data_IF_196189645114
#
_entry.id   IF_196189645114
#
_cell.length_a   1.000
_cell.length_b   1.000
_cell.length_c   1.000
_cell.angle_alpha   90.00
_cell.angle_beta   90.00
_cell.angle_gamma   90.00
#
_symmetry.space_group_name_H-M   'P 1'
#
loop_
_entity.id
_entity.type
_entity.pdbx_description
1 polymer ?
#
# COMPACT_ATOMS: atom_id res chain seq x y z
N UNK A 1 3.69 0.89 6.59
CA UNK A 1 4.73 1.18 5.90
C UNK A 1 3.92 0.69 4.24
N UNK A 2 3.96 1.29 3.37
CA UNK A 2 3.72 0.84 1.54
C UNK A 2 5.20 0.37 1.19
N UNK A 3 4.89 -0.40 -0.19
CA UNK A 3 6.04 -0.92 -0.82
C UNK A 3 5.64 -2.00 -2.12
N UNK A 4 6.26 -0.77 -3.24
CA UNK A 4 6.35 -1.48 -4.33
C UNK A 4 7.73 -2.64 -4.60
N UNK A 5 7.56 -3.76 -4.69
CA UNK A 5 9.12 -4.91 -4.71
C UNK A 5 9.26 -4.77 -6.40
N UNK A 6 8.76 -4.26 -7.26
CA UNK A 6 8.96 -4.05 -8.44
C UNK A 6 9.82 -6.10 -9.38
N UNK A 7 8.54 -6.79 -9.26
CA UNK A 7 8.47 -7.80 -9.86
C UNK A 7 9.03 -9.01 -8.78
N UNK A 8 9.05 -8.17 -7.63
CA UNK A 8 9.83 -9.49 -6.41
C UNK A 8 11.39 -9.59 -6.44
N UNK A 9 11.81 -8.26 -7.28
CA UNK A 9 12.72 -8.06 -6.75
C UNK A 9 13.83 -7.58 -5.75
N UNK A 10 12.99 -6.43 -4.97
CA UNK A 10 13.78 -6.32 -3.76
C UNK A 10 14.25 -7.10 -2.71
N UNK A 11 15.68 -6.46 -2.13
CA UNK A 11 16.22 -6.86 -1.71
C UNK A 11 15.55 -7.39 -0.19
N UNK A 12 15.37 -8.79 0.27
CA UNK A 12 14.69 -8.76 1.46
C UNK A 12 15.24 -8.76 2.58
N UNK A 13 16.56 -8.82 3.03
CA UNK A 13 16.76 -8.70 3.88
C UNK A 13 17.06 -6.97 4.27
N UNK A 14 16.92 -6.14 3.33
CA UNK A 14 17.09 -5.05 3.12
C UNK A 14 15.96 -4.12 3.57
N UNK A 15 14.34 -4.73 3.15
CA UNK A 15 13.07 -4.91 3.37
C UNK A 15 13.23 -4.73 5.15
N UNK A 16 13.43 -6.35 5.44
CA UNK A 16 13.25 -6.58 6.80
C UNK A 16 13.99 -5.59 7.46
N UNK A 17 15.26 -5.22 7.59
CA UNK A 17 16.24 -4.56 8.04
C UNK A 17 15.06 -3.53 8.70
N UNK A 18 14.45 -2.20 7.44
CA UNK A 18 13.62 -1.52 7.14
C UNK A 18 12.42 -1.62 8.12
N UNK A 19 11.85 -2.77 8.16
CA UNK A 19 11.04 -3.31 9.11
C UNK A 19 11.15 -3.39 10.78
N UNK A 20 12.26 -3.72 10.46
CA UNK A 20 12.12 -3.84 11.96
C UNK A 20 13.09 -2.51 12.78
N UNK A 21 14.04 -2.01 11.84
CA UNK A 21 14.70 -0.67 12.47
C UNK A 21 13.84 0.36 12.66
N UNK A 22 12.43 0.65 11.65
CA UNK A 22 12.00 1.51 12.02
C UNK A 22 10.65 1.20 12.23
N UNK A 23 10.71 0.16 13.62
CA UNK A 23 9.30 -0.16 13.77
C UNK A 23 8.03 -0.69 12.95
N UNK A 24 8.39 -1.57 11.60
CA UNK A 24 6.98 -1.29 11.07
C UNK A 24 5.92 -2.32 11.76
N UNK A 25 4.70 -1.98 11.96
CA UNK A 25 3.39 -2.81 12.34
C UNK A 25 2.77 -3.09 11.29
N UNK A 26 2.64 -2.51 10.04
CA UNK A 26 1.37 -2.94 9.01
C UNK A 26 2.87 -2.76 7.29
N UNK A 27 2.62 -3.71 6.69
CA UNK A 27 3.79 -3.49 5.22
C UNK A 27 2.51 -4.37 4.49
N UNK A 28 2.00 -2.82 3.30
CA UNK A 28 1.52 -3.39 2.01
C UNK A 28 2.88 -3.62 0.94
N UNK A 29 2.38 -4.03 0.50
CA UNK A 29 3.19 -4.93 -0.74
C UNK A 29 2.41 -4.89 -1.98
N UNK A 30 2.98 -4.28 -3.24
CA UNK A 30 2.30 -4.59 -4.43
C UNK A 30 3.39 -5.40 -5.20
N UNK A 31 2.91 -6.11 -6.33
CA UNK A 31 4.41 -6.80 -7.10
C UNK A 31 5.07 -7.91 -6.33
N UNK A 32 4.42 -8.93 -5.39
CA UNK A 32 4.84 -9.43 -4.91
C UNK A 32 4.34 -11.09 -5.70
N UNK A 33 5.81 -11.80 -5.85
CA UNK A 33 5.89 -12.62 -6.48
C UNK A 33 5.60 -14.26 -6.02
N UNK A 34 5.33 -15.35 -5.95
CA UNK A 34 5.93 -17.06 -5.29
C UNK A 34 7.17 -16.85 -4.94
N UNK A 35 7.95 -16.67 -5.46
CA UNK A 35 9.09 -16.23 -5.29
C UNK A 35 10.03 -15.86 -4.38
N UNK A 36 9.30 -14.33 -4.03
CA UNK A 36 9.93 -13.71 -3.27
C UNK A 36 9.23 -13.70 -1.66
N UNK A 37 8.01 -13.99 -2.03
CA UNK A 37 7.13 -15.00 -0.37
C UNK A 37 8.45 -15.56 0.15
N UNK A 38 8.74 -16.51 -0.49
CA UNK A 38 10.05 -17.49 0.08
C UNK A 38 11.29 -16.37 0.93
N UNK A 39 11.37 -15.39 -0.07
CA UNK A 39 12.61 -14.61 -0.06
C UNK A 39 12.47 -13.74 1.69
N UNK A 40 11.28 -13.02 1.61
CA UNK A 40 10.81 -12.73 2.75
C UNK A 40 10.67 -13.40 3.81
N UNK A 41 10.01 -14.64 3.75
CA UNK A 41 10.24 -15.35 4.49
C UNK A 41 11.74 -16.02 5.10
N UNK A 42 12.56 -16.45 4.57
CA UNK A 42 13.91 -16.60 5.08
C UNK A 42 14.48 -15.42 5.46
N UNK A 43 14.29 -13.98 5.24
CA UNK A 43 14.85 -13.08 5.58
C UNK A 43 14.16 -12.52 7.11
N UNK A 44 12.97 -13.32 7.03
CA UNK A 44 12.48 -13.29 8.81
C UNK A 44 11.06 -12.33 8.47
N UNK A 45 10.63 -11.68 7.78
CA UNK A 45 9.86 -11.11 7.88
C UNK A 45 8.16 -11.71 8.45
N UNK A 46 8.33 -12.86 8.73
CA UNK A 46 7.34 -13.73 9.40
C UNK A 46 7.43 -13.49 10.87
N UNK A 47 9.11 -13.38 11.18
CA UNK A 47 9.17 -13.02 12.65
C UNK A 47 8.96 -11.55 12.92
N UNK A 48 8.77 -10.66 11.94
CA UNK A 48 8.84 -9.46 12.70
C UNK A 48 7.11 -9.19 12.52
N UNK A 49 6.30 -9.26 11.31
CA UNK A 49 5.19 -9.27 10.99
C UNK A 49 4.49 -10.65 11.00
N UNK A 50 3.79 -11.23 11.57
CA UNK A 50 3.68 -12.94 12.10
C UNK A 50 1.73 -12.81 11.66
N UNK A 51 1.37 -12.20 11.24
CA UNK A 51 -0.22 -12.21 10.21
C UNK A 51 0.15 -11.49 9.46
N UNK A 52 -0.57 -11.90 8.13
CA UNK A 52 -0.64 -12.12 6.90
C UNK A 52 -1.56 -12.48 6.17
N UNK A 53 -1.84 -11.64 5.03
CA UNK A 53 -2.78 -12.37 3.61
C UNK A 53 -1.94 -11.82 2.49
N UNK A 54 -1.49 -13.17 1.97
CA UNK A 54 -0.63 -12.70 0.54
C UNK A 54 -1.21 -13.90 -1.00
N UNK A 55 -1.25 -13.00 -1.86
CA UNK A 55 -1.86 -12.94 -3.05
C UNK A 55 -0.70 -13.19 -3.80
N UNK A 56 -0.05 -13.97 -4.00
CA UNK A 56 1.53 -13.88 -4.99
C UNK A 56 0.95 -14.68 -6.17
N UNK A 57 1.51 -13.51 -7.46
CA UNK A 57 1.25 -14.17 -8.50
C UNK A 57 2.58 -13.91 -9.28
N UNK A 58 2.69 -14.67 -10.44
CA UNK A 58 3.93 -14.72 -11.25
C UNK A 58 3.95 -13.44 -12.10
N UNK A 59 4.97 -12.90 -12.44
CA UNK A 59 5.37 -11.41 -13.30
C UNK A 59 4.80 -10.24 -12.55
N UNK A 60 5.14 -10.01 -11.22
CA UNK A 60 4.51 -9.18 -9.89
C UNK A 60 3.08 -8.70 -10.72
N UNK A 61 2.25 -9.12 -10.61
CA UNK A 61 1.18 -8.88 -10.30
C UNK A 61 0.75 -9.43 -8.81
N UNK A 62 1.01 -9.69 -8.22
CA UNK A 62 0.36 -10.22 -6.59
C UNK A 62 0.81 -8.90 -5.77
N UNK A 63 0.13 -8.84 -4.80
CA UNK A 63 -0.41 -8.18 -3.31
C UNK A 63 -0.19 -8.64 -2.05
N UNK A 64 0.15 -8.50 -1.11
CA UNK A 64 0.31 -8.67 0.25
C UNK A 64 -0.43 -7.65 1.72
N UNK A 65 -0.29 -8.15 2.56
CA UNK A 65 -0.50 -7.24 3.87
C UNK A 65 -0.06 -7.94 4.85
N UNK A 66 1.45 -7.22 5.34
CA UNK A 66 2.12 -8.58 6.60
C UNK A 66 1.81 -7.39 7.48
N UNK A 67 1.61 -7.85 8.78
CA UNK A 67 0.61 -7.40 10.44
C UNK A 67 1.46 -8.15 11.55
N UNK A 68 1.94 -7.16 12.87
CA UNK A 68 1.97 -7.36 13.86
C UNK A 68 0.67 -7.83 14.50
N UNK A 69 -0.39 -7.18 13.83
CA UNK A 69 -1.79 -7.34 14.60
C UNK A 69 -2.48 -8.70 13.98
N UNK A 70 -3.16 -9.28 14.32
CA UNK A 70 -4.17 -10.19 13.93
C UNK A 70 -4.91 -9.99 12.87
N UNK A 71 -4.77 -10.92 11.89
CA UNK A 71 -5.40 -10.68 10.30
C UNK A 71 -6.91 -11.35 10.39
N UNK A 72 -7.77 -10.68 9.91
CA UNK A 72 -9.05 -11.45 9.62
C UNK A 72 -9.88 -11.35 8.59
N UNK A 73 -10.93 -11.77 7.52
CA UNK A 73 -11.70 -10.97 6.56
C UNK A 73 -10.82 -11.00 5.53
N UNK A 74 -9.32 -11.55 5.31
CA UNK A 74 -8.41 -11.64 3.93
C UNK A 74 -9.34 -11.91 2.94
N UNK A 75 -9.56 -11.04 1.44
CA UNK A 75 -9.39 -11.35 0.63
C UNK A 75 -8.71 -10.74 -0.31
N UNK A 76 -9.20 -11.43 -1.64
CA UNK A 76 -8.54 -10.34 -2.90
C UNK A 76 -9.83 -9.68 -3.41
N UNK A 77 -9.21 -8.56 -3.96
CA UNK A 77 -10.05 -7.59 -5.02
C UNK A 77 -10.78 -7.67 -5.91
N UNK A 78 -11.81 -8.27 -6.09
CA UNK A 78 -12.40 -8.63 -7.67
C UNK A 78 -11.98 -7.37 -8.79
N UNK A 79 -12.17 -7.73 -10.21
CA UNK A 79 -11.68 -6.91 -11.23
C UNK A 79 -10.66 -6.10 -11.45
N UNK A 80 -9.33 -6.96 -10.89
CA UNK A 80 -8.41 -5.97 -10.64
C UNK A 80 -7.43 -7.02 -12.13
N UNK A 81 -6.58 -6.20 -12.72
CA UNK A 81 -5.83 -6.98 -13.62
C UNK A 81 -4.64 -7.43 -12.68
N UNK A 82 -3.70 -6.30 -11.88
CA UNK A 82 -2.77 -6.89 -10.64
C UNK A 82 -3.50 -6.73 -9.74
N UNK A 83 -3.20 -8.01 -8.43
CA UNK A 83 -3.98 -8.11 -7.55
C UNK A 83 -3.76 -7.35 -6.37
N UNK A 84 -5.27 -6.69 -6.07
CA UNK A 84 -4.94 -5.86 -4.86
C UNK A 84 -6.02 -6.89 -3.52
N UNK A 85 -5.65 -6.86 -2.58
CA UNK A 85 -5.93 -7.40 -1.07
C UNK A 85 -6.78 -6.59 -0.11
N UNK A 86 -7.58 -6.86 0.62
CA UNK A 86 -7.87 -6.42 2.04
C UNK A 86 -8.29 -7.08 3.37
N UNK A 87 -7.90 -6.64 4.24
CA UNK A 87 -7.65 -7.56 5.64
C UNK A 87 -8.61 -6.47 6.29
N UNK A 88 -9.28 -7.32 7.69
CA UNK A 88 -9.38 -6.31 9.07
C UNK A 88 -8.37 -6.65 9.85
N UNK A 89 -7.74 -5.81 10.92
CA UNK A 89 -6.54 -6.08 11.56
C UNK A 89 -6.96 -5.37 12.79
N UNK A 90 -6.79 -6.37 13.91
CA UNK A 90 -7.27 -5.93 15.36
C UNK A 90 -6.04 -5.55 16.31
N UNK A 91 -6.80 -4.00 16.12
CA UNK A 91 -5.49 -3.14 16.56
C UNK A 91 -5.76 -3.02 18.05
N UNK A 92 -6.76 -3.23 19.02
CA UNK A 92 -7.03 -2.83 20.26
C UNK A 92 -8.03 -1.55 20.03
N UNK A 93 -8.46 -1.42 18.87
CA UNK A 93 -9.49 -0.31 18.64
C UNK A 93 -10.93 -0.89 18.55
N UNK A 94 -11.86 -0.06 19.21
CA UNK A 94 -14.00 -0.51 18.80
C UNK A 94 -13.72 -1.28 17.89
N UNK A 95 -13.35 -0.60 16.59
CA UNK A 95 -13.56 -0.97 15.66
C UNK A 95 -12.42 -2.01 14.96
N UNK A 96 -12.12 -2.85 13.86
CA UNK A 96 -10.87 -2.97 13.11
C UNK A 96 -10.49 -2.34 12.28
N UNK A 97 -9.02 -1.78 12.32
CA UNK A 97 -8.67 -1.29 11.36
C UNK A 97 -8.42 -2.16 10.10
N UNK A 98 -9.36 -1.16 8.79
CA UNK A 98 -9.22 -2.21 7.26
C UNK A 98 -7.91 -1.54 6.50
N UNK A 99 -7.06 -2.48 6.26
CA UNK A 99 -5.72 -2.49 5.08
C UNK A 99 -6.20 -2.58 3.97
N UNK A 100 -5.52 -2.00 3.07
CA UNK A 100 -5.71 -2.50 1.63
C UNK A 100 -3.96 -2.52 1.27
N UNK A 101 -4.11 -2.96 0.33
CA UNK A 101 -3.09 -3.13 -0.82
C UNK A 101 -3.75 -3.10 -2.03
N UNK A 102 -3.31 -1.87 -3.22
CA UNK A 102 -4.11 -1.69 -4.02
C UNK A 102 -2.55 -1.35 -5.29
N UNK A 103 -2.88 -2.19 -6.55
CA UNK A 103 -2.07 -1.71 -7.47
C UNK A 103 -3.01 -1.54 -8.52
N UNK A 104 -3.97 -0.68 -9.07
CA UNK A 104 -4.15 -0.36 -10.05
C UNK A 104 -2.98 -0.49 -11.24
N UNK A 105 -3.82 -0.84 -12.39
CA UNK A 105 -2.96 -1.31 -13.94
C UNK A 105 -1.86 -0.04 -14.39
N UNK A 106 -0.59 0.15 -14.50
CA UNK A 106 -0.27 1.46 -15.04
C UNK A 106 -1.00 1.98 -16.48
N UNK A 107 -1.28 3.49 -17.00
CA UNK A 107 -1.63 3.95 -18.11
C UNK A 107 -0.95 3.38 -19.39
N UNK A 108 0.41 2.93 -18.83
CA UNK A 108 1.31 2.62 -20.23
C UNK A 108 1.79 1.73 -19.68
N UNK A 109 1.97 0.44 -20.59
CA UNK A 109 1.74 0.35 -22.01
C UNK A 109 0.58 0.02 -21.80
N UNK A 110 -0.42 -0.43 -20.52
CA UNK A 110 -1.78 -0.69 -20.71
C UNK A 110 -2.67 0.63 -21.19
N UNK A 111 -4.10 0.16 -22.02
CA UNK A 111 -4.72 1.89 -22.40
C UNK A 111 -5.56 2.20 -21.53
N UNK A 112 -5.25 3.66 -21.68
CA UNK A 112 -5.39 4.76 -20.39
C UNK A 112 -6.91 4.10 -20.42
N UNK A 113 -7.98 3.75 -20.87
CA UNK A 113 -9.40 3.63 -20.39
C UNK A 113 -9.06 1.80 -19.26
N UNK A 114 -8.16 1.45 -19.62
CA UNK A 114 -8.05 0.34 -18.49
C UNK A 114 -7.66 0.69 -17.15
N UNK A 115 -6.68 1.53 -17.22
CA UNK A 115 -6.25 2.07 -16.07
C UNK A 115 -7.46 3.06 -15.31
N UNK A 116 -7.97 3.48 -16.05
CA UNK A 116 -9.42 4.72 -15.71
C UNK A 116 -10.19 4.09 -14.59
N UNK A 117 -10.94 2.23 -15.53
CA UNK A 117 -11.50 1.78 -14.97
C UNK A 117 -11.13 1.16 -13.47
N UNK A 118 -10.06 0.35 -13.34
CA UNK A 118 -9.54 0.12 -12.59
C UNK A 118 -9.39 1.50 -11.29
N UNK A 119 -9.13 2.43 -11.53
CA UNK A 119 -9.62 3.55 -10.41
C UNK A 119 -10.74 3.97 -10.21
N UNK A 120 -12.13 3.42 -11.01
CA UNK A 120 -13.29 3.66 -10.64
C UNK A 120 -13.72 2.57 -9.91
N UNK A 121 -12.69 1.30 -9.76
CA UNK A 121 -13.21 -0.36 -8.95
C UNK A 121 -12.77 0.70 -6.98
N UNK A 122 -11.32 1.00 -7.38
CA UNK A 122 -10.92 1.65 -6.14
C UNK A 122 -11.97 2.60 -5.47
N UNK A 123 -12.50 3.25 -6.15
CA UNK A 123 -13.49 4.09 -5.62
C UNK A 123 -14.86 3.29 -5.25
N UNK A 124 -14.93 2.44 -5.45
CA UNK A 124 -16.26 1.14 -5.54
C UNK A 124 -15.78 0.76 -3.85
N UNK A 125 -14.39 0.10 -4.00
CA UNK A 125 -14.36 -0.29 -2.80
C UNK A 125 -13.87 0.50 -1.33
N UNK A 126 -13.26 1.65 -2.12
CA UNK A 126 -13.68 2.72 -0.98
C UNK A 126 -14.64 3.39 -0.44
N UNK A 127 -15.71 3.48 -1.17
CA UNK A 127 -17.31 3.50 -1.06
C UNK A 127 -18.04 2.24 -0.05
N UNK A 128 -17.33 1.07 -0.40
CA UNK A 128 -18.08 0.05 0.13
C UNK A 128 -17.02 -0.11 1.71
N UNK A 129 -15.85 0.40 1.92
CA UNK A 129 -15.40 0.90 3.15
C UNK A 129 -15.49 1.92 3.82
N UNK A 130 -16.16 2.86 3.29
CA UNK A 130 -16.83 3.88 3.65
C UNK A 130 -18.11 3.71 4.51
N UNK A 131 -18.73 2.63 3.92
CA UNK A 131 -20.25 2.25 4.29
C UNK A 131 -20.06 1.30 6.13
N UNK A 132 -18.94 1.24 6.24
CA UNK A 132 -18.72 0.04 7.71
C UNK A 132 -17.87 1.11 8.29
N UNK A 133 -18.63 0.97 9.79
CA UNK A 133 -17.61 1.67 10.87
C UNK A 133 -16.28 1.13 10.86
N UNK A 134 -15.42 1.93 11.44
CA UNK A 134 -14.02 1.94 11.63
C UNK A 134 -13.13 2.50 10.74
N UNK A 135 -11.99 2.57 11.22
CA UNK A 135 -10.53 3.38 10.41
C UNK A 135 -10.44 2.32 9.45
N UNK A 136 -10.11 3.03 8.13
CA UNK A 136 -9.32 2.69 6.98
C UNK A 136 -7.81 3.07 6.33
N UNK A 137 -7.14 2.31 6.26
CA UNK A 137 -5.82 2.70 6.07
C UNK A 137 -5.59 1.90 4.42
N UNK A 138 -5.39 2.72 3.00
CA UNK A 138 -5.00 1.77 1.90
C UNK A 138 -3.59 2.38 1.22
N UNK A 139 -2.70 2.04 1.14
CA UNK A 139 -1.38 1.57 1.03
C UNK A 139 -0.98 0.99 -0.56
N UNK A 140 -0.21 1.66 -1.49
CA UNK A 140 -0.27 0.95 -2.86
C UNK A 140 0.25 1.79 -3.86
N UNK A 141 0.57 1.13 -4.75
CA UNK A 141 1.25 1.84 -6.24
C UNK A 141 -0.18 2.68 -6.93
N UNK A 142 -0.71 3.26 -6.72
CA UNK A 142 -2.23 3.77 -7.45
C UNK A 142 -1.51 4.28 -8.89
N UNK A 143 -0.30 3.75 -9.63
CA UNK A 143 -0.55 4.62 -10.82
C UNK A 143 -0.53 5.72 -11.13
N UNK A 144 -0.83 6.74 -10.39
CA UNK A 144 -1.62 7.84 -10.37
C UNK A 144 -0.72 8.44 -9.71
N UNK A 145 -0.81 10.25 -10.21
CA UNK A 145 -0.43 11.40 -9.10
C UNK A 145 -1.89 12.11 -8.38
N UNK A 146 -1.22 13.30 -8.02
CA UNK A 146 -2.21 14.69 -7.63
C UNK A 146 -2.68 15.43 -8.89
N UNK A 147 -1.95 14.91 -9.92
CA UNK A 147 -2.09 15.28 -10.76
C UNK A 147 -3.19 14.94 -12.07
N UNK A 148 -3.45 13.63 -11.60
CA UNK A 148 -4.84 12.71 -12.02
C UNK A 148 -6.00 13.59 -11.47
N UNK A 149 -6.99 14.03 -12.27
CA UNK A 149 -8.28 14.11 -11.62
C UNK A 149 -8.98 12.94 -11.02
N UNK A 150 -9.09 11.70 -11.71
CA UNK A 150 -9.12 10.56 -10.84
C UNK A 150 -8.74 10.26 -9.46
N UNK A 151 -7.83 10.21 -9.47
CA UNK A 151 -6.74 10.20 -8.02
C UNK A 151 -7.19 11.00 -6.89
N UNK A 152 -7.58 12.71 -7.85
CA UNK A 152 -8.22 13.75 -6.95
C UNK A 152 -9.41 13.41 -6.37
N UNK A 153 -10.42 12.41 -7.57
CA UNK A 153 -11.86 12.23 -7.04
C UNK A 153 -12.08 11.04 -5.67
N UNK A 154 -11.05 10.44 -5.47
CA UNK A 154 -11.01 9.44 -4.95
C UNK A 154 -10.30 9.85 -3.16
N UNK A 155 -9.82 11.02 -2.73
CA UNK A 155 -9.64 11.88 -1.98
C UNK A 155 -10.86 12.72 -1.62
N UNK A 156 -12.20 12.42 -2.37
CA UNK A 156 -13.55 13.19 -1.43
C UNK A 156 -13.95 12.44 -0.35
N UNK A 157 -15.07 12.78 0.42
CA UNK A 157 -15.75 12.24 1.02
C UNK A 157 -15.03 11.87 2.30
N UNK A 158 -14.19 12.78 3.33
CA UNK A 158 -13.67 12.24 4.44
C UNK A 158 -12.05 11.27 4.04
N UNK A 159 -11.76 10.67 2.64
CA UNK A 159 -10.43 10.17 2.20
C UNK A 159 -9.39 11.09 2.67
N UNK A 160 -8.53 11.01 2.60
CA UNK A 160 -7.40 11.96 2.90
C UNK A 160 -6.02 11.02 2.78
N UNK A 161 -5.16 11.74 1.06
CA UNK A 161 -3.56 11.62 1.48
C UNK A 161 -2.72 11.46 2.51
N UNK A 162 -2.05 10.88 2.62
CA UNK A 162 -1.10 10.92 4.03
C UNK A 162 0.06 12.10 3.82
N UNK A 163 0.06 12.54 2.50
CA UNK A 163 1.14 13.57 2.17
C UNK A 163 0.83 14.64 2.31
N UNK A 164 -0.77 15.11 1.88
CA UNK A 164 -1.11 16.33 2.51
C UNK A 164 -1.82 16.03 3.88
N UNK A 165 -2.40 15.21 4.54
CA UNK A 165 -2.68 15.73 5.90
C UNK A 165 -1.64 15.98 6.80
N UNK A 166 0.11 15.57 6.48
CA UNK A 166 1.02 16.30 6.94
C UNK A 166 1.98 17.59 6.19
N UNK A 167 1.05 17.75 5.44
CA UNK A 167 1.48 18.89 4.17
C UNK A 167 3.20 18.54 3.90
N UNK A 168 3.53 17.18 3.35
CA UNK A 168 4.70 17.05 2.77
C UNK A 168 4.74 17.46 1.18
N UNK A 169 3.81 17.42 1.03
CA UNK A 169 3.80 18.39 -0.75
C UNK A 169 3.99 16.71 -1.84
N UNK A 170 4.14 17.29 -3.05
CA UNK A 170 4.97 16.30 -4.07
C UNK A 170 5.76 15.09 -3.13
N UNK A 171 5.78 14.06 -3.54
CA UNK A 171 6.81 13.04 -2.80
C UNK A 171 7.56 12.09 -3.64
N UNK A 172 8.26 12.16 -4.66
CA UNK A 172 8.51 11.52 -5.96
C UNK A 172 8.81 9.71 -5.62
N UNK A 173 8.16 9.46 -5.33
CA UNK A 173 8.81 7.64 -5.47
C UNK A 173 9.12 6.61 -6.82
N UNK A 174 9.06 7.57 -7.96
CA UNK A 174 9.69 6.70 -9.13
C UNK A 174 9.89 7.25 -10.24
N UNK A 175 11.05 6.87 -11.13
CA UNK A 175 11.54 5.55 -11.34
C UNK A 175 13.03 6.36 -10.48
N UNK A 176 13.14 4.82 -9.38
CA UNK A 176 14.60 4.43 -9.11
C UNK A 176 15.50 3.96 -9.74
N UNK A 177 15.16 3.02 -10.76
CA UNK A 177 16.43 2.48 -11.55
C UNK A 177 16.71 3.31 -12.72
N UNK A 178 17.04 4.76 -12.85
CA UNK A 178 17.53 5.45 -14.01
C UNK A 178 18.68 6.25 -13.15
N UNK A 179 19.45 6.71 -14.42
CA UNK A 179 20.39 7.60 -13.83
C UNK A 179 19.78 8.88 -13.11
N UNK A 180 18.84 9.61 -13.16
CA UNK A 180 17.91 10.62 -12.93
C UNK A 180 17.30 10.74 -11.40
N UNK A 181 16.83 10.89 -10.63
CA UNK A 181 16.11 10.87 -9.07
C UNK A 181 14.84 10.62 -9.41
N UNK A 182 13.77 9.74 -8.67
CA UNK A 182 12.45 9.81 -8.87
C UNK A 182 11.74 11.54 -9.42
N UNK A 183 11.16 11.10 -9.99
CA UNK A 183 10.00 12.40 -10.84
C UNK A 183 8.89 12.50 -10.72
N UNK A 184 8.13 11.40 -10.29
CA UNK A 184 6.83 11.03 -10.04
C UNK A 184 6.51 10.49 -8.57
N UNK A 185 5.42 10.98 -7.71
CA UNK A 185 4.54 9.93 -6.78
C UNK A 185 3.44 9.63 -7.20
N UNK A 186 3.90 8.28 -7.34
CA UNK A 186 2.29 6.98 -7.78
C UNK A 186 2.04 6.32 -6.64
N UNK A 187 3.08 6.33 -5.48
CA UNK A 187 2.79 5.32 -4.25
C UNK A 187 2.08 6.62 -3.23
N UNK A 188 1.06 5.91 -2.90
CA UNK A 188 0.41 6.67 -1.68
C UNK A 188 -0.07 6.30 -0.77
N UNK A 189 -0.29 6.52 0.68
CA UNK A 189 -1.10 6.02 1.82
C UNK A 189 -2.18 6.55 2.14
N UNK A 190 -3.07 6.21 1.92
CA UNK A 190 -4.46 6.95 2.01
C UNK A 190 -5.15 6.76 3.28
N UNK A 191 -5.79 7.57 3.73
CA UNK A 191 -6.21 6.88 5.68
C UNK A 191 -8.12 8.05 5.56
N UNK A 192 -8.87 7.03 5.66
CA UNK A 192 -10.40 7.43 6.48
C UNK A 192 -10.65 7.33 8.25
N UNK A 193 -11.16 8.19 8.51
CA UNK A 193 -11.33 7.83 10.26
C UNK A 193 -10.23 7.78 10.75
N UNK A 194 -9.00 7.98 10.58
CA UNK A 194 -7.86 8.09 11.12
C UNK A 194 -7.26 8.92 10.51
N UNK A 195 -5.99 9.80 11.86
CA UNK A 195 -5.25 10.48 11.49
C UNK A 195 -3.65 10.05 11.30
N UNK A 196 -3.28 11.19 10.42
CA UNK A 196 -1.46 10.98 10.20
C UNK A 196 -0.80 11.61 11.04
N UNK A 197 0.04 11.57 11.65
CA UNK A 197 1.06 12.37 12.49
C UNK A 197 2.75 12.81 11.90
N UNK A 198 2.55 11.47 10.64
CA UNK A 198 4.24 11.83 10.31
C UNK A 198 3.96 10.93 9.10
N UNK A 199 4.69 11.43 7.88
CA UNK A 199 5.34 10.44 6.77
C UNK A 199 6.56 11.00 6.06
N UNK A 200 7.67 9.75 5.80
CA UNK A 200 8.72 9.30 5.12
C UNK A 200 8.91 8.93 4.32
N UNK A 201 9.45 9.21 2.84
CA UNK A 201 9.85 7.85 2.17
C UNK A 201 11.05 7.18 2.45
N UNK A 202 11.30 5.88 2.05
CA UNK A 202 12.34 5.34 2.03
C UNK A 202 12.87 4.86 1.06
N UNK A 203 13.95 4.62 0.33
CA UNK A 203 14.21 4.06 -0.68
C UNK A 203 14.19 2.36 -0.52
N UNK A 204 13.58 1.38 -1.23
CA UNK A 204 13.78 0.51 -0.96
C UNK A 204 14.31 -0.25 -1.98
N UNK A 205 15.45 -0.89 -1.62
CA UNK A 205 16.80 -1.76 -2.48
C UNK A 205 16.31 -2.51 -3.24
N UNK A 206 16.48 -2.59 -4.29
CA UNK A 206 16.37 -3.42 -5.60
C UNK A 206 15.31 -3.39 -5.83
N UNK A 207 14.46 -2.39 -5.89
CA UNK A 207 12.95 -1.57 -6.63
C UNK A 207 13.00 -0.54 -7.14
N UNK A 208 12.73 -0.35 -7.88
CA UNK A 208 12.86 0.75 -9.06
C UNK A 208 11.42 1.90 -8.47
N UNK A 209 10.91 1.24 -7.04
CA UNK A 209 10.25 2.45 -6.17
C UNK A 209 10.54 3.07 -5.01
N UNK A 210 10.63 3.97 -4.70
CA UNK A 210 10.78 3.83 -3.35
C UNK A 210 9.37 3.71 -2.47
N UNK A 211 9.67 3.22 -0.83
CA UNK A 211 8.73 2.76 -0.01
C UNK A 211 7.92 4.33 0.81
N UNK A 212 6.47 4.52 1.13
CA UNK A 212 6.40 5.39 1.74
C UNK A 212 6.43 4.57 3.59
N UNK A 213 6.45 5.23 4.38
CA UNK A 213 5.90 5.15 6.01
C UNK A 213 5.10 6.29 6.46
N UNK A 214 4.03 5.78 6.98
CA UNK A 214 3.46 6.88 8.02
C UNK A 214 3.08 6.33 9.15
N UNK A 215 2.87 7.16 10.34
CA UNK A 215 2.31 6.59 10.97
C UNK A 215 0.79 7.42 11.40
N UNK A 216 0.03 6.33 11.56
CA UNK A 216 -1.14 6.26 11.26
C UNK A 216 -2.13 6.00 12.65
N UNK A 217 -2.88 7.46 13.48
CA UNK A 217 -3.53 7.11 14.46
C UNK A 217 -5.19 6.91 14.08
N UNK A 218 -5.25 5.78 14.65
CA UNK A 218 -6.78 5.67 14.88
C UNK A 218 -7.13 5.89 16.27
N UNK A 219 -8.93 6.10 16.44
CA UNK A 219 -9.67 6.13 17.26
C UNK A 219 -9.68 5.04 18.41
N UNK A 220 -8.91 5.48 19.47
CA UNK A 220 -9.36 4.57 20.84
C UNK A 220 -10.59 4.78 21.46
N UNK A 221 -11.04 3.55 21.69
CA UNK A 221 -12.28 3.38 22.72
C UNK A 221 -12.22 4.30 24.10
N UNK A 222 -13.17 5.49 24.34
CA UNK A 222 -13.28 6.25 25.39
C UNK A 222 -13.32 5.41 26.84
#
# INVERSE_FOLDING_TARGET
>A
MQANVMLGRADADALVSTVREREIDVVTIEEITPESVALFEDAGLDEALPYKFVAPYPGGAGAAIYSRFPVSNGRELPGFLLAGVTVDLDVGAAQPLRAYAVHPIPPYPTPTPVWASELDLVADEMSAAASRPGSVVIGGDFNSTHAHSRFRNLLSDGWVDAADAVGAGVLPTYPMDKWYPPVVGIDHVVVRDAGVRFLDVVDIAGSDHRGLIAVVTVPTMP
#
